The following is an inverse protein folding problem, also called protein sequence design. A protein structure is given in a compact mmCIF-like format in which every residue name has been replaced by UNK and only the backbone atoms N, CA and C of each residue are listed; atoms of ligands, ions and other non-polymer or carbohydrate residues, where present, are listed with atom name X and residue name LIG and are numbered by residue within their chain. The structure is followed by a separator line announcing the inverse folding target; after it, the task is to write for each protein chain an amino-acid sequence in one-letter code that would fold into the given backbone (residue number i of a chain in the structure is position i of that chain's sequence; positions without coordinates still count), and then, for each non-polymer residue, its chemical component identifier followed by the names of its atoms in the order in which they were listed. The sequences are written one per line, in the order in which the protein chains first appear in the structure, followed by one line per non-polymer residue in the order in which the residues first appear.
data_IF_116377631198
#
_entry.id   IF_116377631198
#
_cell.length_a   1.000
_cell.length_b   1.000
_cell.length_c   1.000
_cell.angle_alpha   90.00
_cell.angle_beta   90.00
_cell.angle_gamma   90.00
#
_symmetry.space_group_name_H-M   'P 1'
#
loop_
_entity.id
_entity.type
_entity.pdbx_description
1 polymer ?
#
# COMPACT_ATOMS: atom_id res chain seq x y z
N UNK A 1 -35.02 -7.85 -2.96
CA UNK A 1 -33.96 -8.50 -3.14
C UNK A 1 -33.06 -8.95 -2.14
N UNK A 2 -32.72 -10.24 -2.08
CA UNK A 2 -31.79 -10.56 -1.26
C UNK A 2 -30.31 -9.97 -1.71
N UNK A 3 -29.32 -9.29 -0.61
CA UNK A 3 -28.18 -8.93 -0.42
C UNK A 3 -27.52 -9.28 -1.61
N UNK A 4 -26.65 -8.48 -2.08
CA UNK A 4 -25.67 -8.50 -3.35
C UNK A 4 -24.33 -9.11 -2.09
N UNK A 5 -24.08 -10.05 -2.16
CA UNK A 5 -23.19 -10.57 -1.57
C UNK A 5 -21.67 -10.13 -2.35
N UNK A 6 -21.46 -8.86 -1.15
CA UNK A 6 -20.16 -8.72 -1.19
C UNK A 6 -18.60 -9.41 -1.20
N UNK A 7 -18.58 -9.58 -2.77
CA UNK A 7 -17.59 -10.56 -3.25
C UNK A 7 -16.25 -10.21 -2.60
N UNK A 8 -15.45 -10.64 -1.09
CA UNK A 8 -14.36 -10.49 -0.94
C UNK A 8 -13.53 -11.41 -0.98
N UNK A 9 -12.21 -10.86 -1.26
CA UNK A 9 -11.96 -9.80 -2.05
C UNK A 9 -12.56 -9.39 -3.35
N UNK A 10 -12.53 -7.94 -3.69
CA UNK A 10 -13.39 -7.26 -4.84
C UNK A 10 -11.67 -7.58 -6.16
N UNK A 11 -12.06 -7.73 -7.03
CA UNK A 11 -11.21 -7.66 -8.05
C UNK A 11 -10.65 -6.66 -8.32
N UNK A 12 -11.26 -5.46 -8.53
CA UNK A 12 -11.11 -3.87 -8.94
C UNK A 12 -10.60 -3.30 -7.27
N UNK A 13 -9.39 -2.27 -7.99
CA UNK A 13 -9.51 -1.22 -6.95
C UNK A 13 -8.61 -2.09 -5.83
N UNK A 14 -8.12 -1.08 -4.59
CA UNK A 14 -7.89 -1.43 -3.06
C UNK A 14 -8.87 -1.31 -2.20
N UNK A 15 -8.94 -2.41 -1.36
CA UNK A 15 -10.54 -2.20 -0.53
C UNK A 15 -9.40 -2.41 0.94
N UNK A 16 -10.41 -2.79 2.16
CA UNK A 16 -9.44 -1.68 3.44
C UNK A 16 -11.18 -2.87 4.49
N UNK A 17 -10.30 -3.67 5.40
CA UNK A 17 -11.25 -3.83 6.64
C UNK A 17 -10.57 -3.90 7.85
N UNK A 18 -10.56 -4.19 8.91
CA UNK A 18 -10.38 -3.80 10.15
C UNK A 18 -8.74 -4.27 10.37
N UNK A 19 -8.75 -5.47 9.71
CA UNK A 19 -7.61 -6.17 9.83
C UNK A 19 -6.80 -6.79 8.85
N UNK A 20 -7.43 -6.39 7.54
CA UNK A 20 -7.09 -7.11 6.14
C UNK A 20 -7.16 -6.14 5.11
N UNK A 21 -6.73 -6.31 3.70
CA UNK A 21 -6.75 -5.40 3.08
C UNK A 21 -6.55 -6.42 1.68
N UNK A 22 -7.81 -5.86 0.34
CA UNK A 22 -7.53 -6.80 -0.75
C UNK A 22 -6.99 -5.90 -1.78
N UNK A 23 -6.64 -6.56 -2.82
CA UNK A 23 -6.22 -5.63 -3.93
C UNK A 23 -5.82 -6.65 -5.60
N UNK A 24 -6.67 -6.70 -6.60
CA UNK A 24 -7.16 -7.59 -7.78
C UNK A 24 -7.01 -9.23 -7.33
N UNK A 25 -8.34 -9.53 -6.53
CA UNK A 25 -8.44 -10.38 -5.99
C UNK A 25 -7.86 -10.77 -5.23
N UNK A 26 -7.04 -10.99 -4.09
CA UNK A 26 -5.89 -11.32 -3.18
C UNK A 26 -6.35 -10.30 -2.30
N UNK A 27 -6.45 -10.88 -1.03
CA UNK A 27 -6.73 -10.38 0.36
C UNK A 27 -5.41 -10.69 0.96
N UNK A 28 -4.74 -10.14 1.92
CA UNK A 28 -3.84 -9.78 3.17
C UNK A 28 -3.92 -9.24 4.29
N UNK A 29 -2.97 -9.95 5.02
CA UNK A 29 -3.66 -8.98 6.68
C UNK A 29 -2.46 -8.01 6.74
N UNK A 30 -3.45 -6.99 7.23
CA UNK A 30 -2.83 -5.59 7.61
C UNK A 30 -3.55 -5.24 8.51
N UNK A 31 -2.74 -3.86 9.19
CA UNK A 31 -3.51 -3.85 10.63
C UNK A 31 -2.74 -1.94 11.22
N UNK A 32 -3.68 -1.38 11.98
CA UNK A 32 -2.86 -0.25 12.51
C UNK A 32 -2.31 0.83 11.27
N UNK A 33 -1.37 1.21 11.81
CA UNK A 33 -0.84 2.64 11.20
C UNK A 33 -0.03 2.17 9.36
N UNK A 34 0.42 0.70 9.13
CA UNK A 34 0.78 -0.11 7.94
C UNK A 34 -0.28 -0.09 7.23
N UNK A 35 -1.64 -0.60 7.71
CA UNK A 35 -3.24 -0.22 6.92
C UNK A 35 -3.14 1.14 6.78
N UNK A 36 -3.23 2.01 7.54
CA UNK A 36 -3.34 3.62 6.90
C UNK A 36 -2.09 4.30 6.49
N UNK A 37 -1.09 3.81 6.53
CA UNK A 37 0.11 4.11 5.26
C UNK A 37 -0.46 3.54 3.69
N UNK A 38 -0.50 2.19 3.70
CA UNK A 38 -0.97 1.23 2.32
C UNK A 38 -2.15 2.54 1.70
N UNK A 39 -3.68 2.90 2.95
CA UNK A 39 -4.48 3.72 2.47
C UNK A 39 -3.87 4.74 1.57
N UNK A 40 -3.56 5.62 2.36
CA UNK A 40 -3.23 7.31 2.04
C UNK A 40 -2.31 6.85 0.69
N UNK A 41 -1.55 5.58 0.11
CA UNK A 41 -0.48 5.75 -0.63
C UNK A 41 -1.55 5.65 -2.13
N UNK A 42 -2.41 4.58 -1.46
CA UNK A 42 -3.07 3.85 -2.78
C UNK A 42 -4.66 4.78 -3.13
N UNK A 43 -4.83 5.65 -2.24
CA UNK A 43 -5.99 6.85 -2.51
C UNK A 43 -5.36 8.24 -3.01
N UNK A 44 -4.44 8.23 -2.78
CA UNK A 44 -3.27 9.25 -3.02
C UNK A 44 -2.86 9.48 -5.02
N UNK A 45 -3.27 8.57 -5.70
CA UNK A 45 -2.98 7.99 -6.52
C UNK A 45 -1.26 8.94 -7.68
N UNK A 46 -0.97 9.60 -6.75
CA UNK A 46 0.09 10.65 -6.69
C UNK A 46 1.30 10.52 -5.63
N UNK A 47 2.42 11.13 -5.91
CA UNK A 47 3.53 11.08 -5.56
C UNK A 47 3.17 11.93 -4.14
N UNK A 48 3.81 11.69 -2.82
CA UNK A 48 3.42 12.02 -1.64
C UNK A 48 4.92 12.58 -1.18
N UNK A 49 4.66 13.39 -0.28
CA UNK A 49 5.79 13.94 0.57
C UNK A 49 5.84 13.03 1.97
N UNK A 50 6.57 12.98 2.61
CA UNK A 50 6.76 11.96 4.06
C UNK A 50 5.84 13.00 4.86
N UNK A 51 5.50 13.89 5.08
CA UNK A 51 4.73 15.00 5.66
C UNK A 51 3.11 14.72 5.22
N UNK A 52 3.12 14.73 3.82
CA UNK A 52 1.39 14.49 3.34
C UNK A 52 1.36 13.05 3.94
N UNK A 53 2.17 12.13 4.25
CA UNK A 53 1.55 10.76 4.38
C UNK A 53 1.65 10.62 6.58
N UNK A 54 2.84 11.92 6.45
CA UNK A 54 2.16 11.50 8.24
C UNK A 54 1.06 11.95 8.33
N UNK A 55 0.18 13.24 7.51
CA UNK A 55 -0.93 13.56 8.44
C UNK A 55 -2.04 12.87 7.85
N UNK A 56 -1.58 12.14 6.67
CA UNK A 56 -2.96 10.89 6.05
C UNK A 56 -2.93 9.85 7.18
N UNK A 57 -2.00 9.46 7.39
CA UNK A 57 -2.29 8.47 9.04
C UNK A 57 -2.16 8.64 10.35
N UNK A 58 -1.73 9.78 10.73
CA UNK A 58 -2.34 10.24 12.34
C UNK A 58 -2.52 11.67 12.29
N UNK A 59 -4.03 11.84 12.44
CA UNK A 59 -4.30 13.13 12.56
C UNK A 59 -3.79 14.46 13.71
N UNK A 60 -3.18 13.63 14.76
CA UNK A 60 -3.12 14.39 16.47
C UNK A 60 -1.62 13.96 16.85
N UNK A 61 -0.65 13.25 16.03
CA UNK A 61 0.77 13.19 16.48
C UNK A 61 1.52 13.20 15.03
N UNK A 62 2.60 14.30 15.55
CA UNK A 62 3.85 14.60 14.48
C UNK A 62 4.75 13.26 14.38
N UNK A 63 4.44 12.71 13.54
CA UNK A 63 5.11 11.42 13.22
C UNK A 63 6.45 11.91 13.01
N UNK A 64 7.43 11.27 13.31
CA UNK A 64 9.07 11.79 12.87
C UNK A 64 9.30 11.22 11.24
N UNK A 65 9.69 11.58 10.59
CA UNK A 65 10.24 11.26 8.96
C UNK A 65 10.87 10.01 9.24
N UNK A 66 11.61 9.24 9.90
CA UNK A 66 12.61 8.10 10.17
C UNK A 66 10.79 7.20 10.59
N UNK A 67 10.21 7.43 11.04
CA UNK A 67 9.06 6.41 11.61
C UNK A 67 8.22 6.37 10.63
N UNK A 68 7.80 7.20 9.54
CA UNK A 68 6.82 6.75 8.36
C UNK A 68 7.90 6.74 7.30
N UNK A 69 9.59 6.41 7.36
CA UNK A 69 10.31 5.62 6.64
C UNK A 69 10.13 3.95 6.98
N UNK A 70 9.74 4.01 8.10
CA UNK A 70 9.29 2.65 8.85
C UNK A 70 8.36 1.83 8.76
N UNK A 71 6.99 2.57 8.67
CA UNK A 71 6.02 1.84 7.92
C UNK A 71 5.79 1.90 6.51
N UNK A 72 6.23 2.73 5.79
CA UNK A 72 6.59 2.44 4.41
C UNK A 72 7.26 0.77 4.33
N UNK A 73 8.54 0.93 4.69
CA UNK A 73 9.35 0.07 4.49
C UNK A 73 8.40 -1.52 5.07
N UNK A 74 7.75 -1.82 5.72
CA UNK A 74 7.01 -2.62 6.33
C UNK A 74 6.17 -2.77 5.31
N UNK A 75 5.13 -1.78 4.73
CA UNK A 75 4.40 -2.02 3.97
C UNK A 75 4.98 -2.76 2.41
N UNK A 76 5.99 -2.17 1.94
CA UNK A 76 6.84 -2.83 1.34
C UNK A 76 6.87 -3.94 1.36
N UNK A 77 7.53 -4.48 2.53
CA UNK A 77 7.48 -5.96 2.56
C UNK A 77 6.70 -6.70 2.59
N UNK A 78 5.86 -6.14 2.99
CA UNK A 78 4.30 -6.78 3.26
C UNK A 78 3.72 -7.44 1.80
N UNK A 79 3.80 -5.98 1.09
CA UNK A 79 3.07 -6.43 -0.13
C UNK A 79 4.10 -7.38 -1.60
N UNK A 80 5.03 -7.30 -0.66
CA UNK A 80 6.81 -7.92 -1.62
C UNK A 80 5.98 -10.11 -1.03
N UNK A 81 5.69 -9.94 0.18
CA UNK A 81 4.92 -11.38 0.69
C UNK A 81 3.55 -11.85 0.06
N UNK A 82 3.00 -10.95 -0.24
CA UNK A 82 1.48 -10.58 -0.91
C UNK A 82 1.40 -11.06 -2.70
N UNK A 83 2.21 -10.28 -3.36
CA UNK A 83 2.12 -9.80 -4.69
C UNK A 83 3.27 -10.54 -5.08
N UNK A 84 3.60 -10.92 -6.52
CA UNK A 84 4.54 -10.95 -7.07
C UNK A 84 5.10 -9.49 -7.78
N UNK A 85 6.11 -9.15 -7.31
CA UNK A 85 6.41 -7.88 -7.56
C UNK A 85 7.52 -7.70 -8.49
N UNK A 86 7.71 -6.72 -9.65
CA UNK A 86 8.35 -6.84 -10.77
C UNK A 86 9.86 -5.53 -10.15
N UNK A 87 11.03 -6.43 -9.59
CA UNK A 87 11.67 -5.44 -9.18
C UNK A 87 12.89 -5.26 -10.07
N UNK A 88 12.84 -5.45 -11.41
CA UNK A 88 13.85 -5.21 -12.15
C UNK A 88 14.44 -3.95 -12.48
N UNK A 89 13.26 -2.99 -12.99
CA UNK A 89 12.96 -1.35 -13.17
C UNK A 89 13.81 -0.94 -11.86
N UNK A 90 12.82 -0.81 -10.78
CA UNK A 90 13.22 -0.38 -9.31
C UNK A 90 13.51 -1.62 -8.14
N UNK A 91 14.60 -1.77 -7.58
CA UNK A 91 14.71 -2.08 -6.25
C UNK A 91 13.55 -2.22 -5.31
N UNK A 92 13.16 -0.60 -4.85
CA UNK A 92 12.44 -0.17 -4.01
C UNK A 92 10.66 -0.62 -4.43
N UNK A 93 10.51 -1.40 -5.64
CA UNK A 93 8.77 -1.83 -6.22
C UNK A 93 8.42 -2.16 -4.57
N UNK A 94 7.25 -2.30 -4.77
CA UNK A 94 6.35 -1.58 -5.00
C UNK A 94 6.12 -0.31 -4.61
N UNK A 95 7.23 -0.13 -3.46
CA UNK A 95 6.92 1.39 -2.73
C UNK A 95 8.14 2.26 -3.37
N UNK A 96 8.09 3.48 -4.24
CA UNK A 96 8.90 4.05 -5.21
C UNK A 96 9.26 5.04 -4.06
N UNK A 97 10.63 5.60 -4.18
CA UNK A 97 11.12 7.12 -3.70
C UNK A 97 12.03 7.67 -5.39
N UNK A 98 11.17 8.98 -5.42
CA UNK A 98 12.34 9.64 -6.09
C UNK A 98 12.61 11.22 -5.30
N UNK A 99 13.95 11.59 -4.92
CA UNK A 99 14.83 12.11 -4.78
C UNK A 99 15.39 11.93 -3.47
N UNK A 100 15.62 12.73 -2.50
CA UNK A 100 16.82 12.45 -0.97
C UNK A 100 16.37 12.78 -0.34
N UNK A 101 16.66 12.39 1.05
CA UNK A 101 16.07 13.32 2.61
C UNK A 101 14.42 13.40 2.41
N UNK A 102 14.83 14.58 2.81
CA UNK A 102 13.20 15.24 3.45
C UNK A 102 11.89 15.58 2.51
N UNK A 103 12.50 15.49 1.12
CA UNK A 103 12.18 15.97 0.08
C UNK A 103 12.00 14.94 -1.34
N UNK A 104 12.17 13.75 -0.11
CA UNK A 104 12.03 12.52 -1.29
C UNK A 104 10.46 12.34 -1.42
N UNK A 105 9.83 11.83 -2.56
CA UNK A 105 8.79 11.99 -3.01
C UNK A 105 8.63 10.44 -3.31
N UNK A 106 6.80 9.68 -2.63
CA UNK A 106 6.98 8.12 -2.44
C UNK A 106 5.30 7.98 -3.13
N UNK A 107 5.35 6.97 -3.50
CA UNK A 107 4.15 6.03 -4.26
C UNK A 107 4.05 5.05 -4.12
N UNK A 108 2.80 4.74 -4.11
CA UNK A 108 2.66 2.93 -4.78
C UNK A 108 2.98 2.81 -6.32
N UNK A 109 3.47 1.99 -6.58
CA UNK A 109 3.79 1.53 -7.88
C UNK A 109 2.76 0.42 -8.55
N UNK A 110 1.60 0.61 -9.11
CA UNK A 110 0.87 -0.36 -9.23
C UNK A 110 1.81 -1.15 -10.30
N UNK A 111 2.34 -0.94 -11.13
CA UNK A 111 2.49 -1.67 -12.64
C UNK A 111 3.58 -2.53 -12.50
N UNK A 112 3.91 -2.66 -11.37
CA UNK A 112 4.92 -3.21 -10.14
C UNK A 112 4.62 -4.36 -9.59
N UNK A 113 2.98 -4.68 -9.45
CA UNK A 113 2.77 -5.35 -8.85
C UNK A 113 1.17 -6.30 -9.71
N UNK A 114 1.63 -7.97 -9.11
CA UNK A 114 0.82 -8.87 -10.15
C UNK A 114 0.34 -10.12 -9.21
N UNK A 115 -0.34 -10.50 -9.43
CA UNK A 115 -0.99 -11.38 -8.80
C UNK A 115 -0.96 -13.23 -9.20
N UNK A 116 0.03 -13.83 -8.59
CA UNK A 116 0.76 -15.27 -8.92
C UNK A 116 -0.76 -16.21 -9.45
N UNK A 117 -0.61 -16.73 -11.15
CA UNK A 117 -1.32 -17.51 -11.31
C UNK A 117 -1.89 -18.12 -10.92
N UNK A 118 -1.56 -18.50 -9.72
CA UNK A 118 -2.30 -20.14 -8.99
C UNK A 118 -3.84 -19.36 -8.23
N UNK A 119 -3.73 -18.00 -8.20
CA UNK A 119 -4.86 -17.62 -7.46
C UNK A 119 -5.64 -16.63 -8.68
N UNK A 120 -5.71 -16.77 -9.69
CA UNK A 120 -6.76 -16.68 -10.88
C UNK A 120 -7.77 -18.37 -11.30
N UNK A 121 -8.71 -17.89 -10.26
CA UNK A 121 -9.53 -18.78 -10.30
C UNK A 121 -11.07 -18.70 -10.82
#
# INVERSE_FOLDING_TARGET
MPIGSETWPPDDGWHFREQEAAFLGRKFEIAGRQKDTLKVLAEARSRLTIQAIADGVSHDNQLGSKTIRGYLSEVRTLLRSAFIVDQSKDKNAPIISKGRGEEALWSLDLESISVPAHFQR
#
